data_IF_332498690615
#
_entry.id   IF_332498690615
#
_cell.length_a   1.000
_cell.length_b   1.000
_cell.length_c   1.000
_cell.angle_alpha   90.00
_cell.angle_beta   90.00
_cell.angle_gamma   90.00
#
_symmetry.space_group_name_H-M   'P 1'
#
loop_
_entity.id
_entity.type
_entity.pdbx_description
1 polymer ?
#
# COMPACT_ATOMS: atom_id res chain seq x y z
N UNK A 1 -10.84 22.95 7.26
CA UNK A 1 -10.57 24.29 6.62
C UNK A 1 -9.93 24.03 5.24
N UNK A 2 -9.84 24.76 3.92
CA UNK A 2 -9.56 24.74 3.04
C UNK A 2 -9.11 25.96 2.22
N UNK A 3 -7.87 26.22 1.47
CA UNK A 3 -7.99 27.07 0.72
C UNK A 3 -7.15 27.07 -0.33
N UNK A 4 -7.16 27.83 -1.78
CA UNK A 4 -6.32 27.96 -2.29
C UNK A 4 -5.76 29.25 -3.05
N UNK A 5 -4.02 28.94 -3.71
CA UNK A 5 -3.22 30.34 -3.43
C UNK A 5 -2.01 29.78 -4.55
N UNK A 6 -1.56 31.28 -4.78
CA UNK A 6 -0.45 31.03 -6.33
C UNK A 6 0.86 31.29 -5.42
N UNK A 7 1.12 31.48 -3.77
CA UNK A 7 2.26 31.75 -3.87
C UNK A 7 2.35 30.86 -2.41
N UNK A 8 3.77 30.42 -2.26
CA UNK A 8 4.13 29.02 -1.07
C UNK A 8 4.02 30.07 -0.08
N UNK A 9 4.24 31.34 0.46
CA UNK A 9 4.35 32.13 1.60
C UNK A 9 3.13 32.81 2.23
N UNK A 10 1.85 32.67 1.43
CA UNK A 10 0.69 33.01 1.62
C UNK A 10 -0.08 32.47 2.76
N UNK A 11 -0.07 32.70 4.02
CA UNK A 11 -0.69 32.00 5.25
C UNK A 11 -1.82 33.22 5.33
N UNK A 12 -3.28 32.03 5.72
CA UNK A 12 -4.08 32.85 6.17
C UNK A 12 -4.12 32.90 7.87
N UNK A 13 -4.32 34.26 8.35
CA UNK A 13 -4.93 34.43 9.72
C UNK A 13 -5.95 33.62 10.28
N UNK A 14 -6.26 32.85 10.86
CA UNK A 14 -7.88 32.10 11.36
C UNK A 14 -7.94 32.53 13.05
N UNK A 15 -8.88 33.35 13.03
CA UNK A 15 -9.15 33.59 14.23
C UNK A 15 -10.67 32.99 14.68
N UNK A 16 -10.69 32.11 15.99
CA UNK A 16 -11.86 31.90 16.76
C UNK A 16 -12.10 33.22 17.53
N UNK A 17 -13.78 33.63 17.89
CA UNK A 17 -13.91 34.33 18.54
C UNK A 17 -13.11 35.50 18.67
N UNK A 18 -12.50 36.08 17.77
CA UNK A 18 -11.24 36.88 17.81
C UNK A 18 -10.00 36.51 17.86
N UNK A 19 -10.06 35.48 18.62
CA UNK A 19 -8.80 34.90 18.98
C UNK A 19 -7.82 34.31 17.89
N UNK A 20 -6.26 34.56 17.85
CA UNK A 20 -5.46 33.94 16.69
C UNK A 20 -5.56 32.56 17.03
N UNK A 21 -5.64 31.63 16.17
CA UNK A 21 -5.53 30.07 15.78
C UNK A 21 -4.63 29.09 15.39
N UNK A 22 -3.68 28.50 15.90
CA UNK A 22 -2.76 28.01 15.12
C UNK A 22 -3.59 26.64 14.66
N UNK A 23 -3.60 25.74 13.71
CA UNK A 23 -4.00 25.10 13.20
C UNK A 23 -3.24 24.02 13.47
N UNK A 24 -3.63 22.86 14.19
CA UNK A 24 -3.07 21.55 14.82
C UNK A 24 -2.50 20.61 13.86
N UNK A 25 -2.40 20.51 12.39
CA UNK A 25 -2.04 20.15 11.53
C UNK A 25 -2.55 21.03 10.07
N UNK A 26 -1.24 21.30 9.18
CA UNK A 26 -1.25 21.59 8.01
C UNK A 26 -0.85 20.60 7.17
N UNK A 27 -1.38 20.82 5.66
CA UNK A 27 -0.79 20.09 4.45
C UNK A 27 -0.88 20.93 3.24
N UNK A 28 0.51 21.43 2.52
CA UNK A 28 0.13 21.88 0.94
C UNK A 28 0.28 21.18 -0.04
N UNK A 29 -0.65 21.05 -0.88
CA UNK A 29 -0.36 20.49 -1.75
C UNK A 29 -0.23 21.09 -3.41
N UNK A 30 0.66 20.78 -3.76
CA UNK A 30 0.48 21.61 -5.39
C UNK A 30 -0.38 20.84 -6.45
N UNK A 31 -0.91 21.54 -7.27
CA UNK A 31 -1.65 21.13 -8.39
C UNK A 31 -0.91 21.83 -9.45
N UNK A 32 -0.16 20.98 -10.42
CA UNK A 32 0.74 20.99 -11.46
C UNK A 32 -0.35 21.74 -12.92
N UNK A 33 0.30 22.71 -13.70
CA UNK A 33 -0.56 22.22 -14.85
C UNK A 33 1.05 22.57 -15.98
N UNK A 34 1.15 21.32 -16.37
CA UNK A 34 2.27 21.10 -17.40
C UNK A 34 3.02 20.74 -16.12
N UNK A 35 4.41 21.20 -16.66
CA UNK A 35 5.84 21.30 -15.24
C UNK A 35 5.76 22.54 -14.80
N UNK A 36 4.59 23.22 -14.18
CA UNK A 36 4.99 24.15 -13.70
C UNK A 36 3.40 24.51 -12.53
N UNK A 37 3.77 24.58 -11.46
CA UNK A 37 3.40 24.37 -10.51
C UNK A 37 1.91 26.05 -10.48
N UNK A 38 0.62 25.53 -10.94
CA UNK A 38 -0.56 26.47 -11.10
C UNK A 38 -1.17 26.65 -9.65
N UNK A 39 -1.60 25.93 -8.61
CA UNK A 39 -2.20 26.13 -7.83
C UNK A 39 -1.93 25.75 -6.34
N UNK A 40 -1.30 26.21 -5.53
CA UNK A 40 -1.31 25.57 -4.17
C UNK A 40 -2.90 25.28 -2.88
N UNK A 41 -2.79 24.27 -2.71
CA UNK A 41 -4.26 23.73 -2.00
C UNK A 41 -3.59 23.23 -0.59
N UNK A 42 -4.19 24.62 0.26
CA UNK A 42 -3.34 24.51 1.83
C UNK A 42 -4.73 23.85 2.36
N UNK A 43 -4.42 22.74 2.86
CA UNK A 43 -5.31 22.12 3.74
C UNK A 43 -5.24 22.15 5.56
N UNK A 44 -6.11 23.02 6.48
CA UNK A 44 -5.34 23.00 7.79
C UNK A 44 -6.90 22.31 8.74
N UNK A 45 -6.30 21.83 9.57
CA UNK A 45 -6.87 21.53 10.70
C UNK A 45 -6.86 22.10 12.26
N UNK A 46 -8.19 22.74 12.64
CA UNK A 46 -8.48 23.37 13.97
C UNK A 46 -9.00 22.39 14.89
N UNK A 47 -8.36 22.47 16.18
CA UNK A 47 -9.06 22.45 17.21
C UNK A 47 -10.12 23.23 17.56
N UNK A 48 -11.33 22.42 17.67
CA UNK A 48 -12.85 23.20 18.39
C UNK A 48 -12.87 22.87 19.63
N UNK A 49 -12.86 23.99 20.70
CA UNK A 49 -13.55 23.90 21.86
C UNK A 49 -15.12 23.63 22.37
N UNK A 50 -15.71 24.33 21.42
CA UNK A 50 -17.29 24.29 21.64
C UNK A 50 -17.83 24.48 20.30
N UNK A 51 -19.19 24.04 20.45
CA UNK A 51 -19.85 24.51 19.16
C UNK A 51 -20.55 26.23 18.65
N UNK A 52 -20.48 26.86 19.90
CA UNK A 52 -20.85 28.32 20.32
C UNK A 52 -19.57 29.38 19.63
N UNK A 53 -18.96 29.01 18.84
CA UNK A 53 -18.22 30.04 18.31
C UNK A 53 -18.42 30.41 16.39
N UNK A 54 -17.14 31.44 16.94
CA UNK A 54 -17.34 32.47 15.56
C UNK A 54 -16.21 32.26 14.37
N UNK A 55 -16.07 31.74 13.41
CA UNK A 55 -15.09 31.05 12.81
C UNK A 55 -14.24 32.41 11.78
N UNK A 56 -13.52 33.22 11.66
CA UNK A 56 -13.49 34.55 11.36
C UNK A 56 -11.71 33.80 10.12
N UNK A 57 -11.86 34.54 8.53
CA UNK A 57 -10.25 34.37 7.85
C UNK A 57 -10.02 35.52 7.38
N UNK A 58 -8.73 35.86 7.97
CA UNK A 58 -8.05 37.05 7.04
C UNK A 58 -6.87 36.69 6.43
N UNK A 59 -6.95 37.66 5.64
CA UNK A 59 -5.37 37.31 4.18
C UNK A 59 -4.80 39.10 4.52
N UNK A 60 -3.71 38.97 4.62
CA UNK A 60 -2.97 40.44 4.99
C UNK A 60 -4.16 41.32 5.39
N UNK A 61 -4.27 41.26 6.14
CA UNK A 61 -5.67 42.18 7.03
C UNK A 61 -6.82 42.41 6.71
N UNK A 62 -6.96 41.87 5.55
CA UNK A 62 -8.65 41.90 4.72
C UNK A 62 -9.34 40.49 5.20
N UNK A 63 -10.33 40.89 5.34
CA UNK A 63 -11.44 39.39 5.54
C UNK A 63 -11.77 38.97 4.61
N UNK A 64 -11.96 37.42 4.77
CA UNK A 64 -12.12 36.04 3.51
C UNK A 64 -13.40 35.45 3.69
N UNK A 65 -14.18 35.16 2.88
CA UNK A 65 -15.22 34.54 2.98
C UNK A 65 -15.35 32.91 3.03
N UNK A 66 -15.95 32.39 4.37
CA UNK A 66 -15.61 31.30 4.60
C UNK A 66 -16.91 30.64 3.52
N UNK A 67 -16.45 29.70 2.51
CA UNK A 67 -17.53 29.20 1.73
C UNK A 67 -18.56 27.70 2.24
N UNK A 68 -19.42 27.28 2.65
CA UNK A 68 -20.41 26.23 2.86
C UNK A 68 -21.22 26.26 2.63
N UNK A 69 -21.66 25.12 2.31
CA UNK A 69 -23.09 24.54 1.52
C UNK A 69 -23.48 26.02 0.59
N UNK A 70 -22.36 26.44 0.10
CA UNK A 70 -22.14 27.19 -1.52
C UNK A 70 -22.92 28.49 -1.05
N UNK A 71 -22.94 29.02 -0.06
CA UNK A 71 -22.94 30.00 0.34
C UNK A 71 -22.13 30.62 1.47
N UNK A 72 -21.84 32.23 1.23
CA UNK A 72 -20.46 32.54 1.59
C UNK A 72 -20.45 33.22 2.93
N UNK A 73 -19.66 33.37 4.03
CA UNK A 73 -19.88 34.24 5.44
C UNK A 73 -18.68 35.19 5.67
N UNK A 74 -18.45 35.68 5.57
CA UNK A 74 -17.40 36.57 6.13
C UNK A 74 -16.74 36.14 8.04
N UNK A 75 -18.44 35.99 8.92
CA UNK A 75 -17.47 35.37 9.76
C UNK A 75 -18.91 33.90 9.87
N UNK A 76 -18.43 33.10 9.66
CA UNK A 76 -18.89 31.73 9.75
C UNK A 76 -19.56 31.32 11.13
N UNK A 77 -20.69 31.18 12.16
CA UNK A 77 -21.14 30.39 13.07
C UNK A 77 -21.18 28.91 13.08
N UNK A 78 -19.99 28.43 13.93
CA UNK A 78 -19.99 26.66 13.98
C UNK A 78 -20.89 25.92 13.99
N UNK A 79 -21.48 26.80 14.81
CA UNK A 79 -23.18 26.11 14.97
C UNK A 79 -23.73 25.31 13.88
N UNK A 80 -23.60 26.18 12.73
CA UNK A 80 -24.02 25.41 11.55
C UNK A 80 -23.59 24.27 10.59
N UNK A 81 -22.35 23.49 11.64
CA UNK A 81 -22.10 22.26 10.97
C UNK A 81 -22.93 21.10 12.30
N UNK A 82 -23.14 21.29 13.02
CA UNK A 82 -23.75 20.88 14.34
C UNK A 82 -24.55 19.44 13.86
N UNK A 83 -25.26 19.70 12.48
CA UNK A 83 -25.88 18.39 12.10
C UNK A 83 -24.70 17.79 11.54
N UNK A 84 -23.62 17.80 11.31
CA UNK A 84 -22.90 17.19 10.71
C UNK A 84 -22.15 16.25 11.84
N UNK A 85 -21.76 16.81 12.81
CA UNK A 85 -21.12 16.42 13.98
C UNK A 85 -22.24 15.66 14.94
N UNK A 86 -23.92 15.75 15.09
CA UNK A 86 -24.52 14.54 14.86
C UNK A 86 -24.91 13.64 14.29
N UNK A 87 -24.32 13.07 13.25
CA UNK A 87 -23.69 11.88 12.75
C UNK A 87 -23.23 11.27 13.95
N UNK A 88 -23.99 10.45 14.72
CA UNK A 88 -23.53 9.50 15.59
C UNK A 88 -22.60 8.64 15.00
N UNK A 89 -21.02 8.89 15.17
CA UNK A 89 -20.21 8.05 14.61
C UNK A 89 -21.00 6.75 15.32
N UNK A 90 -21.21 5.90 14.47
CA UNK A 90 -21.87 4.33 15.16
C UNK A 90 -21.69 3.90 16.51
N UNK A 91 -22.47 4.54 17.53
CA UNK A 91 -22.46 3.74 18.63
C UNK A 91 -21.94 2.20 19.27
N UNK A 92 -22.14 1.66 18.16
CA UNK A 92 -21.59 0.27 17.63
C UNK A 92 -20.47 0.22 17.63
N UNK A 93 -19.03 -0.26 18.88
CA UNK A 93 -17.79 -0.80 18.51
C UNK A 93 -17.33 -1.96 17.91
N UNK A 94 -17.86 -2.02 17.17
CA UNK A 94 -17.83 -3.16 16.03
C UNK A 94 -16.47 -2.51 14.87
N UNK A 95 -15.69 -3.37 14.52
CA UNK A 95 -14.64 -3.19 13.64
C UNK A 95 -14.82 -4.17 12.63
N UNK A 96 -15.06 -4.06 11.38
CA UNK A 96 -14.78 -4.81 10.24
C UNK A 96 -13.56 -4.40 9.28
N UNK A 97 -12.95 -6.06 9.45
CA UNK A 97 -11.74 -5.93 8.17
C UNK A 97 -11.60 -7.01 7.21
N UNK A 98 -11.00 -6.48 6.43
CA UNK A 98 -11.06 -6.95 5.09
C UNK A 98 -9.63 -7.26 4.33
N UNK A 99 -8.97 -8.16 3.71
CA UNK A 99 -7.93 -8.01 2.76
C UNK A 99 -8.56 -7.81 1.21
N UNK A 100 -8.57 -9.11 0.37
CA UNK A 100 -9.58 -9.41 -0.48
C UNK A 100 -10.83 -9.96 -0.15
N UNK A 101 -11.63 -9.91 -1.39
CA UNK A 101 -13.34 -10.27 -1.56
C UNK A 101 -13.28 -11.71 -1.64
N UNK A 102 -12.00 -12.45 -2.30
CA UNK A 102 -11.56 -14.09 -2.32
C UNK A 102 -10.14 -14.11 -1.62
N UNK A 103 -9.66 -13.37 -0.89
CA UNK A 103 -8.04 -14.12 -0.46
C UNK A 103 -8.26 -13.53 1.15
N UNK A 104 -7.57 -13.89 1.92
CA UNK A 104 -7.19 -13.73 2.91
C UNK A 104 -5.62 -13.58 2.56
N UNK A 105 -4.71 -13.51 4.51
CA UNK A 105 -3.39 -13.23 4.44
C UNK A 105 -2.65 -12.22 3.98
N UNK A 106 -2.87 -10.69 4.20
CA UNK A 106 -2.69 -9.73 3.70
C UNK A 106 -2.89 -9.39 5.57
N UNK A 107 -2.36 -7.63 5.73
CA UNK A 107 -2.35 -6.93 6.74
C UNK A 107 -3.30 -6.89 7.79
N UNK A 108 -4.92 -7.33 7.38
CA UNK A 108 -6.09 -7.33 7.61
C UNK A 108 -6.22 -8.79 8.40
N UNK A 109 -6.08 -9.83 7.57
CA UNK A 109 -5.98 -10.95 8.52
C UNK A 109 -4.89 -10.89 9.80
N UNK A 110 -4.16 -10.53 9.64
CA UNK A 110 -2.74 -10.52 10.80
C UNK A 110 -3.53 -10.01 12.08
N UNK A 111 -3.88 -8.46 11.49
CA UNK A 111 -4.24 -7.57 13.01
C UNK A 111 -5.09 -7.87 13.38
N UNK A 112 -6.33 -8.77 12.13
CA UNK A 112 -7.42 -9.01 13.26
C UNK A 112 -7.11 -10.18 14.20
N UNK A 113 -6.27 -11.48 13.39
CA UNK A 113 -5.72 -12.36 14.16
C UNK A 113 -5.12 -11.85 15.72
N UNK A 114 -4.48 -10.83 15.94
CA UNK A 114 -3.97 -10.19 16.98
C UNK A 114 -4.89 -10.03 17.74
N UNK A 115 -5.76 -8.92 17.50
CA UNK A 115 -6.64 -8.32 18.45
C UNK A 115 -8.09 -9.88 18.69
N UNK A 116 -8.19 -10.62 17.94
CA UNK A 116 -8.97 -11.40 18.70
C UNK A 116 -8.09 -12.84 19.78
N UNK A 117 -6.89 -12.12 19.39
CA UNK A 117 -6.44 -13.17 20.44
C UNK A 117 -5.87 -12.51 21.55
N UNK A 118 -5.65 -10.77 22.00
CA UNK A 118 -5.72 -10.43 23.04
C UNK A 118 -6.18 -9.43 23.50
N UNK A 119 -7.38 -9.21 22.75
CA UNK A 119 -8.47 -8.23 23.25
C UNK A 119 -10.11 -8.85 22.49
N UNK A 120 -10.27 -9.96 23.39
CA UNK A 120 -11.82 -10.35 23.00
C UNK A 120 -12.93 -9.25 23.07
N UNK A 121 -12.69 -8.43 24.09
CA UNK A 121 -13.22 -7.32 23.95
C UNK A 121 -13.79 -6.59 23.27
N UNK A 122 -13.08 -6.27 22.23
CA UNK A 122 -13.23 -5.43 21.19
C UNK A 122 -14.13 -6.43 20.04
N UNK A 123 -14.86 -5.94 19.84
CA UNK A 123 -16.09 -6.67 18.93
C UNK A 123 -15.44 -6.80 17.44
N UNK A 124 -15.14 -7.99 16.91
CA UNK A 124 -14.37 -7.45 14.96
C UNK A 124 -15.58 -8.41 14.54
N UNK A 125 -15.51 -8.09 13.59
CA UNK A 125 -16.04 -8.77 12.28
C UNK A 125 -14.74 -9.34 10.57
N UNK A 126 -14.61 -10.11 9.84
CA UNK A 126 -14.07 -11.04 8.74
C UNK A 126 -14.88 -10.96 7.65
N UNK A 127 -14.79 -9.78 7.19
CA UNK A 127 -15.54 -10.12 5.40
C UNK A 127 -14.55 -10.84 4.51
N UNK A 128 -15.25 -11.82 4.04
CA UNK A 128 -14.21 -12.74 3.14
C UNK A 128 -15.80 -12.96 2.46
N UNK A 129 -15.80 -13.90 1.03
CA UNK A 129 -16.09 -14.28 0.59
C UNK A 129 -16.46 -15.89 0.66
N UNK A 130 -17.86 -17.16 0.71
CA UNK A 130 -18.10 -17.96 1.28
C UNK A 130 -17.48 -18.54 0.72
N UNK A 131 -17.11 -18.46 -0.58
CA UNK A 131 -15.90 -19.46 -1.83
C UNK A 131 -15.11 -18.86 -2.06
N UNK A 132 -13.94 -18.47 -0.97
CA UNK A 132 -12.82 -18.17 -1.01
C UNK A 132 -12.22 -19.47 -0.29
N UNK A 133 -10.82 -19.78 -1.02
CA UNK A 133 -10.14 -20.79 -0.71
C UNK A 133 -9.56 -21.02 1.13
N UNK A 134 -9.56 -19.55 1.02
CA UNK A 134 -9.10 -18.89 3.29
C UNK A 134 -10.30 -19.37 4.15
N UNK A 135 -11.56 -19.54 3.61
CA UNK A 135 -12.35 -19.50 4.24
C UNK A 135 -12.95 -20.67 5.33
N UNK A 136 -12.41 -21.85 4.90
CA UNK A 136 -12.53 -22.88 6.18
C UNK A 136 -11.31 -22.82 6.70
N UNK A 137 -10.30 -22.47 6.81
CA UNK A 137 -9.03 -22.70 7.54
C UNK A 137 -9.42 -21.04 8.48
N UNK A 138 -9.91 -20.06 8.18
CA UNK A 138 -9.96 -18.94 9.23
C UNK A 138 -11.37 -19.30 9.62
N UNK A 139 -12.48 -19.82 9.64
CA UNK A 139 -13.68 -20.14 10.27
C UNK A 139 -13.26 -21.00 11.25
N UNK A 140 -11.95 -22.43 10.99
CA UNK A 140 -11.73 -23.26 12.05
C UNK A 140 -10.44 -22.57 13.18
N UNK A 141 -10.22 -21.22 12.47
CA UNK A 141 -9.02 -20.65 13.56
C UNK A 141 -9.74 -19.47 14.24
N UNK A 142 -11.20 -19.89 14.14
CA UNK A 142 -12.47 -18.89 15.16
C UNK A 142 -12.48 -17.39 14.43
N UNK A 143 -12.08 -17.14 13.58
CA UNK A 143 -12.31 -15.98 12.85
C UNK A 143 -14.22 -15.81 12.37
N UNK A 144 -14.50 -14.95 13.02
CA UNK A 144 -15.78 -14.18 13.29
C UNK A 144 -16.29 -13.84 11.69
N UNK A 145 -16.26 -14.82 10.67
CA UNK A 145 -16.59 -14.72 9.51
C UNK A 145 -17.79 -14.02 8.94
N UNK A 146 -18.19 -13.21 7.76
CA UNK A 146 -19.39 -12.46 7.28
C UNK A 146 -18.90 -12.81 5.77
N UNK A 147 -20.16 -13.25 5.11
CA UNK A 147 -20.11 -13.52 3.34
C UNK A 147 -20.06 -11.83 3.18
N UNK A 148 -18.66 -12.00 2.23
CA UNK A 148 -18.63 -10.54 1.41
C UNK A 148 -19.83 -10.45 0.33
N UNK A 149 -20.10 -9.14 0.29
CA UNK A 149 -21.41 -8.89 -0.66
C UNK A 149 -22.76 -9.20 -0.25
N UNK A 150 -22.85 -10.06 0.65
CA UNK A 150 -24.10 -10.84 1.36
C UNK A 150 -24.71 -9.67 1.96
N UNK A 151 -26.09 -9.69 2.10
CA UNK A 151 -27.14 -8.74 2.55
C UNK A 151 -26.66 -8.24 3.80
N UNK A 152 -26.47 -9.55 4.90
CA UNK A 152 -25.28 -9.13 6.63
C UNK A 152 -24.76 -8.67 6.57
N UNK A 153 -23.88 -8.85 4.98
CA UNK A 153 -22.11 -7.78 5.28
C UNK A 153 -23.08 -5.95 4.99
N UNK A 154 -23.49 -6.25 4.03
CA UNK A 154 -24.17 -4.61 3.92
C UNK A 154 -24.94 -3.99 5.21
N UNK A 155 -25.40 -4.43 5.49
CA UNK A 155 -26.31 -4.00 7.17
C UNK A 155 -25.08 -3.61 7.90
N UNK A 156 -23.77 -4.39 7.90
CA UNK A 156 -22.97 -4.68 8.70
C UNK A 156 -22.31 -3.44 8.77
N UNK A 157 -21.32 -3.31 7.55
CA UNK A 157 -20.36 -2.66 6.77
C UNK A 157 -21.14 -1.45 6.99
N UNK A 158 -22.38 -0.75 7.26
CA UNK A 158 -22.91 0.79 7.18
C UNK A 158 -22.98 0.71 8.71
N UNK A 159 -23.11 -0.13 9.81
CA UNK A 159 -23.12 0.37 11.06
C UNK A 159 -21.83 0.04 11.81
N UNK A 160 -21.40 -0.66 12.01
CA UNK A 160 -19.23 -0.37 11.86
C UNK A 160 -18.95 0.89 12.23
N UNK A 161 -17.89 1.08 13.03
CA UNK A 161 -17.19 2.66 13.58
C UNK A 161 -16.10 2.51 12.89
N UNK A 162 -15.39 1.47 12.47
CA UNK A 162 -14.29 1.24 11.58
C UNK A 162 -14.34 -0.06 10.76
N UNK A 163 -14.08 0.73 9.19
CA UNK A 163 -13.64 -0.32 8.14
C UNK A 163 -12.32 -0.54 7.68
N UNK A 164 -11.41 -1.46 8.27
CA UNK A 164 -10.05 -1.72 8.36
C UNK A 164 -9.74 -2.87 7.45
N UNK A 165 -9.19 -2.57 6.34
CA UNK A 165 -8.80 -3.16 5.05
C UNK A 165 -7.02 -2.91 4.24
N UNK A 166 -6.57 -3.86 3.96
CA UNK A 166 -5.27 -3.97 2.93
C UNK A 166 -5.48 -3.77 1.66
N UNK A 167 -6.64 -3.15 1.29
CA UNK A 167 -6.94 -3.15 0.39
C UNK A 167 -7.85 -1.93 -0.15
N UNK A 168 -7.80 -0.77 -0.75
CA UNK A 168 -9.13 0.29 -0.98
C UNK A 168 -9.35 0.94 -2.58
N UNK A 169 -9.46 -0.27 -3.03
CA UNK A 169 -10.45 -0.36 -4.19
C UNK A 169 -11.68 -0.26 -4.55
N UNK A 170 -12.36 -0.12 -5.38
CA UNK A 170 -13.74 -0.03 -5.76
C UNK A 170 -14.52 -0.66 -5.21
N UNK A 171 -14.40 -2.07 -5.51
CA UNK A 171 -15.73 -3.33 -4.96
C UNK A 171 -15.87 -2.87 -3.26
N UNK A 172 -14.76 -2.29 -2.46
CA UNK A 172 -14.56 -2.34 -0.88
C UNK A 172 -15.44 -0.58 -0.70
N UNK A 173 -14.75 0.47 -1.04
CA UNK A 173 -15.17 1.67 -1.13
C UNK A 173 -16.38 2.01 -1.41
N UNK A 174 -17.24 1.52 -2.35
CA UNK A 174 -18.67 1.52 -2.56
C UNK A 174 -19.75 1.28 -1.59
N UNK A 175 -19.40 0.72 -0.09
CA UNK A 175 -19.99 0.34 0.85
C UNK A 175 -19.38 1.40 2.16
N UNK A 176 -18.68 2.13 1.58
CA UNK A 176 -18.16 2.77 3.12
C UNK A 176 -18.78 4.52 2.49
N UNK A 177 -19.33 4.69 3.54
CA UNK A 177 -20.41 6.05 3.78
C UNK A 177 -19.30 7.01 4.50
N UNK A 178 -19.78 7.83 5.10
CA UNK A 178 -19.55 9.08 5.41
C UNK A 178 -19.12 9.21 7.43
N UNK A 179 -20.15 8.12 7.95
CA UNK A 179 -20.22 7.31 9.70
C UNK A 179 -19.35 6.33 9.94
N UNK A 180 -18.78 5.88 8.75
CA UNK A 180 -17.61 5.01 9.37
C UNK A 180 -16.14 5.61 8.56
N UNK A 181 -14.90 4.89 9.98
CA UNK A 181 -13.43 5.71 9.36
C UNK A 181 -13.19 4.55 8.83
N UNK A 182 -12.49 4.57 7.64
CA UNK A 182 -11.71 3.48 6.60
C UNK A 182 -10.38 4.13 7.21
N UNK A 183 -9.70 2.95 7.76
CA UNK A 183 -8.48 2.55 7.68
C UNK A 183 -7.24 1.72 6.65
N UNK A 184 -6.74 2.24 6.07
CA UNK A 184 -5.78 1.75 5.11
C UNK A 184 -4.32 0.95 5.55
N UNK A 185 -4.31 -0.12 5.39
CA UNK A 185 -3.65 -1.06 6.25
C UNK A 185 -2.09 -1.08 4.85
N UNK A 186 -2.66 -1.11 3.78
CA UNK A 186 -1.90 -1.19 2.79
C UNK A 186 -1.85 -2.58 2.52
N UNK A 187 -0.81 -3.20 1.66
CA UNK A 187 -0.73 -4.21 0.95
C UNK A 187 1.00 -4.43 0.62
N UNK A 188 1.35 -3.32 0.59
CA UNK A 188 3.03 -3.30 0.52
C UNK A 188 3.45 -1.87 0.53
N UNK A 189 4.76 -1.94 1.06
CA UNK A 189 5.51 -0.25 0.88
C UNK A 189 5.24 0.55 -0.09
N UNK A 190 4.79 1.54 0.07
CA UNK A 190 4.83 2.95 -1.35
C UNK A 190 5.74 3.17 -1.98
N UNK A 191 6.58 2.82 -2.82
CA UNK A 191 7.87 3.29 -3.07
C UNK A 191 8.00 4.01 -4.80
N UNK A 192 6.51 4.01 -5.27
CA UNK A 192 5.81 4.76 -6.68
C UNK A 192 4.99 5.39 -6.19
N UNK A 193 4.92 6.29 -7.10
CA UNK A 193 3.85 7.54 -6.60
C UNK A 193 2.37 7.17 -7.46
N UNK A 194 1.73 6.87 -6.66
CA UNK A 194 0.16 6.34 -6.59
C UNK A 194 -0.30 7.04 -6.39
N UNK A 195 -0.61 8.28 -6.22
CA UNK A 195 -1.09 9.50 -5.50
C UNK A 195 -1.92 9.58 -6.51
N UNK A 196 -2.21 9.64 -7.92
CA UNK A 196 -3.51 9.69 -8.76
C UNK A 196 -4.19 8.71 -8.44
N UNK A 197 -4.06 8.03 -7.95
CA UNK A 197 -5.08 6.44 -7.29
C UNK A 197 -5.92 7.00 -5.93
N UNK A 198 -4.84 7.52 -4.76
CA UNK A 198 -4.97 7.83 -3.27
C UNK A 198 -5.87 8.58 -3.15
N UNK A 199 -5.60 10.09 -4.11
CA UNK A 199 -6.37 11.46 -4.00
C UNK A 199 -7.52 11.15 -4.01
N UNK A 200 -8.13 10.06 -4.64
CA UNK A 200 -9.74 9.58 -5.02
C UNK A 200 -10.22 9.16 -3.95
N UNK A 201 -9.73 8.92 -3.09
CA UNK A 201 -10.24 7.26 -1.77
C UNK A 201 -10.62 8.09 -0.93
N UNK A 202 -11.76 8.30 -0.24
CA UNK A 202 -11.71 8.93 1.44
C UNK A 202 -10.73 8.29 2.45
N UNK A 203 -9.97 8.22 2.84
CA UNK A 203 -9.21 7.40 3.83
C UNK A 203 -9.07 8.59 5.23
N UNK A 204 -9.44 7.44 6.22
CA UNK A 204 -9.67 8.56 7.51
C UNK A 204 -7.79 7.82 8.57
N UNK A 205 -7.29 6.77 8.05
CA UNK A 205 -5.90 6.66 8.98
C UNK A 205 -5.42 5.70 7.38
N UNK A 206 -3.88 6.66 6.78
CA UNK A 206 -3.32 5.20 6.44
C UNK A 206 -2.18 5.29 6.80
N UNK A 207 -1.76 3.56 6.99
CA UNK A 207 -0.67 2.97 8.36
C UNK A 207 0.74 2.97 7.16
N UNK A 208 1.55 3.49 7.31
CA UNK A 208 2.97 3.57 6.30
C UNK A 208 3.91 2.97 7.17
N UNK A 209 5.12 2.51 6.45
CA UNK A 209 6.34 1.19 6.97
C UNK A 209 7.68 2.38 7.33
N UNK A 210 7.87 3.02 6.28
CA UNK A 210 9.02 3.33 6.27
C UNK A 210 9.18 5.11 6.72
N UNK A 211 10.06 6.01 6.76
CA UNK A 211 10.21 7.09 7.03
C UNK A 211 10.23 8.13 5.71
N UNK A 212 10.71 7.59 4.74
CA UNK A 212 11.20 7.82 3.38
C UNK A 212 9.31 7.75 2.64
N UNK A 213 8.49 6.82 3.12
CA UNK A 213 7.71 6.57 2.56
C UNK A 213 6.57 7.74 3.12
N UNK A 214 6.93 7.59 4.50
CA UNK A 214 6.05 8.66 5.18
C UNK A 214 5.82 10.41 4.80
N UNK A 215 7.56 10.37 4.35
CA UNK A 215 7.78 11.84 3.94
C UNK A 215 7.30 11.77 2.83
N UNK A 216 7.41 11.15 1.74
CA UNK A 216 6.59 11.14 0.42
C UNK A 216 5.28 11.31 0.00
N UNK A 217 4.48 11.17 1.09
CA UNK A 217 3.21 11.34 1.30
C UNK A 217 2.72 12.96 2.05
N UNK A 218 3.34 12.75 3.33
CA UNK A 218 3.15 13.94 4.18
C UNK A 218 3.43 15.31 4.12
N UNK A 219 5.16 15.43 3.61
CA UNK A 219 5.51 16.44 3.23
C UNK A 219 4.70 17.10 2.31
N UNK A 220 4.74 18.59 2.65
CA UNK A 220 4.35 19.88 1.70
C UNK A 220 4.67 19.51 0.37
N UNK A 221 4.54 20.07 -0.90
CA UNK A 221 4.32 19.92 -2.00
C UNK A 221 4.36 18.76 -2.90
N UNK A 222 4.14 17.81 -1.97
CA UNK A 222 4.05 15.98 -2.78
C UNK A 222 2.94 16.67 -3.58
N UNK A 223 2.59 15.14 -4.45
CA UNK A 223 1.06 14.87 -4.85
C UNK A 223 -0.20 14.40 -3.84
N UNK A 224 0.35 13.94 -2.78
CA UNK A 224 -0.30 13.44 -2.16
C UNK A 224 -1.17 14.81 -1.25
N UNK A 225 -2.81 14.09 -1.02
CA UNK A 225 -3.63 15.52 -0.07
C UNK A 225 -3.45 14.61 1.38
N UNK A 226 -2.69 13.85 1.44
CA UNK A 226 -2.40 13.41 3.22
C UNK A 226 -1.73 14.48 3.81
N UNK A 227 -1.78 14.30 5.00
CA UNK A 227 -0.42 15.08 5.70
C UNK A 227 -0.88 14.03 6.90
N UNK A 228 -0.09 14.64 7.80
CA UNK A 228 0.41 14.18 9.26
C UNK A 228 -0.83 13.73 10.32
N UNK A 229 -1.91 14.55 9.74
CA UNK A 229 -3.68 13.99 10.88
C UNK A 229 -3.78 12.70 10.09
N UNK A 230 -4.01 12.27 8.46
CA UNK A 230 -4.47 11.12 8.42
C UNK A 230 -3.30 9.74 7.81
N UNK A 231 -1.65 10.22 8.19
CA UNK A 231 -1.07 9.10 7.77
C UNK A 231 0.12 8.80 9.24
N UNK A 232 -0.43 7.81 9.88
CA UNK A 232 0.69 7.20 10.84
C UNK A 232 1.76 6.15 10.20
N UNK A 233 3.14 6.48 10.46
CA UNK A 233 3.96 5.71 10.58
C UNK A 233 4.27 4.52 12.01
N UNK A 234 3.83 3.22 11.08
CA UNK A 234 4.02 2.07 12.36
C UNK A 234 4.49 0.93 11.73
N UNK A 235 4.15 0.73 10.53
CA UNK A 235 4.61 -0.58 9.66
C UNK A 235 3.64 -1.90 9.31
N UNK A 236 3.63 -2.27 8.30
CA UNK A 236 2.65 -3.67 7.61
C UNK A 236 2.77 -4.75 9.44
N UNK A 237 1.27 -4.66 9.26
CA UNK A 237 0.85 -5.84 10.52
C UNK A 237 1.53 -7.46 10.07
N UNK A 238 1.53 -7.99 9.21
CA UNK A 238 2.14 -9.00 8.85
C UNK A 238 3.49 -9.05 9.12
N UNK A 239 4.50 -8.29 8.91
CA UNK A 239 5.57 -8.35 9.17
C UNK A 239 6.04 -8.74 10.21
N UNK A 240 4.94 -8.80 11.30
CA UNK A 240 5.71 -9.70 12.54
C UNK A 240 5.19 -11.33 12.42
N UNK A 241 4.54 -11.46 12.14
CA UNK A 241 4.83 -12.94 11.12
C UNK A 241 5.89 -13.19 10.49
N UNK A 242 6.14 -12.33 9.44
CA UNK A 242 7.02 -12.61 8.13
C UNK A 242 8.77 -12.75 8.78
N UNK A 243 8.86 -12.07 9.72
CA UNK A 243 10.21 -11.98 10.47
C UNK A 243 10.55 -13.22 11.29
N UNK A 244 9.76 -13.59 12.29
CA UNK A 244 9.36 -14.59 12.81
C UNK A 244 9.51 -16.37 12.13
N UNK A 245 8.93 -16.15 11.00
CA UNK A 245 8.89 -17.18 10.40
C UNK A 245 10.25 -17.31 9.30
N UNK A 246 10.60 -16.48 9.40
CA UNK A 246 12.15 -16.35 8.21
C UNK A 246 13.14 -17.92 7.95
N UNK A 247 13.46 -18.12 7.01
CA UNK A 247 14.27 -19.18 6.92
C UNK A 247 15.44 -18.69 6.57
N UNK A 248 16.70 -19.20 7.06
CA UNK A 248 18.39 -18.51 6.67
C UNK A 248 18.63 -19.23 5.88
N UNK A 249 18.27 -20.22 5.74
CA UNK A 249 19.54 -21.75 4.90
C UNK A 249 18.45 -22.17 3.49
N UNK A 250 17.64 -21.32 3.05
CA UNK A 250 16.68 -21.72 2.24
C UNK A 250 17.18 -22.05 0.90
N UNK A 251 16.86 -23.45 -0.15
CA UNK A 251 17.04 -23.49 -1.21
C UNK A 251 15.90 -23.59 -2.70
N UNK A 252 16.05 -22.32 -2.41
CA UNK A 252 14.54 -21.81 -3.62
C UNK A 252 15.14 -19.83 -3.71
N UNK A 253 14.96 -20.31 -5.05
CA UNK A 253 14.96 -18.86 -5.93
C UNK A 253 13.61 -18.51 -5.91
N UNK A 254 13.11 -16.82 -6.30
CA UNK A 254 12.28 -16.30 -5.92
C UNK A 254 12.18 -15.29 -7.16
N UNK A 255 10.86 -15.90 -8.34
CA UNK A 255 10.96 -14.96 -9.54
C UNK A 255 9.90 -13.91 -9.41
N UNK A 256 9.10 -13.41 -9.21
CA UNK A 256 8.14 -12.11 -9.35
C UNK A 256 8.21 -11.21 -9.85
N UNK A 257 7.69 -11.36 -11.17
CA UNK A 257 7.66 -10.11 -12.20
C UNK A 257 6.32 -9.18 -11.78
N UNK A 258 6.62 -8.06 -11.73
CA UNK A 258 5.02 -7.44 -11.67
C UNK A 258 4.41 -7.15 -13.21
N UNK A 259 3.38 -6.88 -13.17
CA UNK A 259 2.84 -7.18 -14.21
C UNK A 259 2.76 -5.66 -15.30
N UNK A 260 1.93 -5.65 -16.35
CA UNK A 260 2.45 -4.25 -17.11
C UNK A 260 0.92 -3.48 -17.96
N UNK A 261 1.09 -2.42 -17.42
CA UNK A 261 -0.31 -1.65 -17.91
C UNK A 261 -1.14 -1.86 -19.53
N UNK A 262 0.07 -1.89 -20.01
CA UNK A 262 -0.16 -1.84 -21.54
C UNK A 262 -0.66 -3.05 -21.79
N UNK A 263 -0.27 -4.20 -21.49
CA UNK A 263 -0.59 -5.34 -21.63
C UNK A 263 -2.14 -5.60 -21.26
N UNK A 264 -3.33 -5.28 -20.43
CA UNK A 264 -4.43 -5.28 -20.23
C UNK A 264 -5.39 -4.79 -21.24
N UNK A 265 -6.51 -5.54 -21.29
CA UNK A 265 -7.83 -5.01 -21.89
C UNK A 265 -8.74 -3.98 -21.09
N UNK A 266 -9.23 -4.66 -20.06
CA UNK A 266 -10.08 -4.15 -18.95
C UNK A 266 -9.99 -4.54 -17.49
N UNK A 267 -10.72 -3.82 -16.47
CA UNK A 267 -10.62 -4.57 -15.10
C UNK A 267 -12.21 -4.99 -15.08
N UNK A 268 -12.21 -6.30 -14.49
CA UNK A 268 -13.47 -7.08 -14.37
C UNK A 268 -13.44 -7.22 -12.90
N UNK A 269 -14.75 -7.16 -12.71
CA UNK A 269 -15.48 -7.10 -11.12
C UNK A 269 -14.39 -7.93 -10.20
N UNK A 270 -14.16 -7.59 -9.12
CA UNK A 270 -13.59 -8.02 -7.89
C UNK A 270 -11.99 -8.07 -7.81
N UNK A 271 -11.62 -6.56 -9.06
CA UNK A 271 -10.02 -6.54 -8.72
C UNK A 271 -9.12 -7.44 -9.54
N UNK A 272 -9.28 -8.48 -10.30
CA UNK A 272 -8.90 -8.90 -11.88
C UNK A 272 -8.79 -8.10 -12.90
N UNK A 273 -7.94 -8.73 -13.77
CA UNK A 273 -7.94 -7.27 -15.16
C UNK A 273 -7.62 -8.52 -16.02
N UNK A 274 -8.51 -8.13 -17.11
CA UNK A 274 -8.08 -9.09 -18.42
C UNK A 274 -7.25 -8.94 -19.31
N UNK A 275 -6.11 -9.25 -20.01
CA UNK A 275 -5.11 -8.36 -20.55
C UNK A 275 -5.29 -9.12 -22.04
N UNK A 276 -4.57 -8.32 -22.98
CA UNK A 276 -4.46 -8.60 -24.77
C UNK A 276 -4.15 -10.15 -24.88
N UNK A 277 -4.67 -10.52 -26.11
CA UNK A 277 -4.74 -11.43 -26.80
C UNK A 277 -2.96 -11.18 -27.13
N UNK A 278 -2.13 -10.38 -27.14
CA UNK A 278 -0.72 -10.43 -28.01
C UNK A 278 0.01 -10.62 -27.07
N UNK A 279 -0.23 -11.47 -25.32
CA UNK A 279 0.96 -11.34 -24.49
C UNK A 279 2.22 -11.61 -25.43
N UNK A 280 2.61 -12.86 -25.95
CA UNK A 280 3.30 -12.83 -26.91
C UNK A 280 4.16 -12.17 -27.22
N UNK A 281 3.61 -11.63 -27.98
CA UNK A 281 4.28 -10.01 -28.70
C UNK A 281 5.18 -9.35 -28.00
N UNK A 282 4.94 -9.08 -26.66
CA UNK A 282 5.39 -8.22 -25.55
C UNK A 282 6.85 -8.31 -25.48
N UNK A 283 7.48 -7.18 -25.29
CA UNK A 283 8.92 -6.92 -24.83
C UNK A 283 9.05 -8.21 -23.13
N UNK A 284 8.01 -7.72 -22.57
CA UNK A 284 7.75 -8.09 -21.02
C UNK A 284 7.74 -10.07 -20.75
N UNK A 285 6.76 -10.52 -22.29
CA UNK A 285 6.81 -12.00 -22.32
C UNK A 285 8.19 -12.35 -23.03
N UNK A 286 8.64 -12.19 -23.77
CA UNK A 286 9.93 -12.15 -24.49
C UNK A 286 11.03 -12.31 -23.61
N UNK A 287 11.38 -11.36 -22.69
CA UNK A 287 12.23 -11.24 -21.37
C UNK A 287 12.39 -12.24 -20.46
N UNK A 288 11.12 -12.23 -19.95
CA UNK A 288 11.04 -13.45 -18.85
C UNK A 288 10.64 -14.82 -19.44
N UNK A 289 10.07 -14.89 -20.71
CA UNK A 289 10.15 -16.33 -21.18
C UNK A 289 11.45 -16.89 -21.10
N UNK A 290 12.63 -15.71 -21.77
CA UNK A 290 13.73 -16.18 -22.36
C UNK A 290 14.61 -16.73 -21.25
N UNK A 291 14.74 -15.96 -19.85
CA UNK A 291 15.45 -16.31 -18.81
C UNK A 291 15.23 -17.44 -18.20
N UNK A 292 13.28 -17.48 -18.26
CA UNK A 292 13.17 -18.87 -17.44
C UNK A 292 13.35 -19.92 -18.21
N UNK A 293 13.47 -19.60 -19.52
CA UNK A 293 14.38 -21.07 -20.50
C UNK A 293 15.68 -21.13 -20.82
N UNK A 294 16.45 -20.31 -19.97
CA UNK A 294 17.90 -19.88 -20.48
C UNK A 294 18.38 -21.30 -19.75
N UNK A 295 19.57 -21.41 -20.41
CA UNK A 295 20.17 -22.94 -19.98
C UNK A 295 21.59 -22.97 -18.86
N UNK A 296 21.80 -21.61 -18.83
CA UNK A 296 22.93 -21.06 -17.74
C UNK A 296 21.96 -20.89 -16.77
N UNK A 297 21.11 -20.46 -16.45
CA UNK A 297 19.93 -20.21 -15.23
C UNK A 297 19.88 -21.75 -14.32
N UNK A 298 19.91 -22.57 -15.26
CA UNK A 298 19.31 -24.19 -15.06
C UNK A 298 20.97 -24.36 -14.35
N UNK A 299 21.42 -24.58 -15.61
CA UNK A 299 22.46 -25.15 -14.89
C UNK A 299 23.29 -24.64 -13.48
N UNK A 300 23.28 -22.87 -13.24
CA UNK A 300 23.92 -22.38 -11.89
C UNK A 300 22.56 -22.65 -11.27
N UNK A 301 21.82 -23.02 -11.23
CA UNK A 301 20.80 -23.46 -9.98
C UNK A 301 20.82 -24.71 -9.61
N UNK A 302 20.77 -25.95 -11.01
CA UNK A 302 21.58 -27.37 -10.22
C UNK A 302 22.90 -27.59 -9.70
N UNK A 303 23.86 -26.46 -10.83
CA UNK A 303 24.87 -26.97 -9.48
C UNK A 303 25.21 -26.42 -8.11
N UNK A 304 24.50 -25.31 -7.91
CA UNK A 304 24.24 -25.00 -6.29
C UNK A 304 23.19 -25.55 -5.62
N UNK A 305 22.23 -26.54 -6.32
CA UNK A 305 21.45 -27.31 -5.53
C UNK A 305 20.38 -26.07 -5.02
N UNK A 306 19.43 -25.37 -5.72
CA UNK A 306 18.68 -24.34 -5.54
C UNK A 306 17.02 -24.63 -6.72
N UNK A 307 16.53 -24.68 -6.44
CA UNK A 307 14.91 -24.91 -6.88
C UNK A 307 14.54 -23.42 -6.84
N UNK A 308 13.94 -22.95 -8.57
CA UNK A 308 13.25 -21.98 -8.64
C UNK A 308 11.57 -22.09 -9.06
N UNK A 309 11.34 -20.69 -8.13
CA UNK A 309 9.53 -20.66 -8.14
C UNK A 309 9.78 -19.33 -9.40
N UNK A 310 8.49 -19.85 -10.23
CA UNK A 310 7.74 -18.91 -10.93
C UNK A 310 6.84 -18.06 -10.35
N UNK A 311 6.61 -17.12 -9.59
CA UNK A 311 5.02 -16.95 -9.05
C UNK A 311 4.48 -14.93 -9.54
N UNK A 312 4.48 -14.99 -10.39
CA UNK A 312 3.95 -13.82 -11.38
C UNK A 312 2.80 -12.85 -10.18
N UNK A 313 2.60 -12.06 -11.05
CA UNK A 313 1.42 -11.01 -10.39
C UNK A 313 0.05 -11.87 -10.68
N UNK A 314 -0.95 -11.44 -10.05
CA UNK A 314 -2.15 -12.62 -10.30
C UNK A 314 -2.84 -12.17 -11.44
N UNK A 315 -2.61 -11.23 -12.12
CA UNK A 315 -2.92 -10.44 -13.30
C UNK A 315 -2.48 -11.21 -14.92
N UNK A 316 -1.36 -11.70 -14.58
CA UNK A 316 -0.46 -12.73 -15.36
C UNK A 316 -0.60 -14.14 -15.28
N UNK A 317 -1.55 -14.56 -14.36
CA UNK A 317 -1.45 -15.85 -13.92
C UNK A 317 -2.19 -16.64 -14.88
N UNK A 318 -3.40 -16.09 -15.26
CA UNK A 318 -4.43 -16.36 -16.54
C UNK A 318 -3.52 -16.97 -18.27
N UNK A 319 -2.60 -16.48 -17.96
CA UNK A 319 -1.86 -16.44 -19.22
C UNK A 319 -0.14 -16.95 -19.07
N UNK A 320 -0.21 -18.19 -17.97
CA UNK A 320 0.76 -18.62 -17.64
C UNK A 320 1.14 -19.51 -18.59
N UNK A 321 -0.24 -20.53 -19.62
CA UNK A 321 -0.21 -21.58 -20.55
C UNK A 321 0.55 -20.99 -21.63
N UNK A 322 0.41 -19.39 -22.10
CA UNK A 322 1.93 -19.05 -23.18
C UNK A 322 2.99 -19.31 -22.92
N UNK A 323 3.76 -19.17 -21.74
CA UNK A 323 4.78 -19.19 -21.32
C UNK A 323 5.30 -21.12 -20.90
N UNK A 324 6.54 -21.13 -22.15
CA UNK A 324 7.23 -22.55 -22.28
C UNK A 324 7.93 -22.76 -21.18
N UNK A 325 7.19 -23.06 -20.02
CA UNK A 325 7.75 -23.24 -19.00
C UNK A 325 8.65 -24.79 -18.53
N UNK A 326 9.62 -24.49 -18.38
CA UNK A 326 10.92 -25.86 -18.20
C UNK A 326 10.60 -26.55 -16.99
N UNK A 327 10.87 -27.72 -16.75
CA UNK A 327 10.69 -28.83 -16.14
C UNK A 327 11.16 -28.23 -14.43
N UNK A 328 12.22 -27.51 -14.57
CA UNK A 328 12.93 -27.00 -13.14
C UNK A 328 12.96 -26.13 -12.50
N UNK A 329 11.67 -25.43 -13.21
CA UNK A 329 11.05 -24.21 -12.65
C UNK A 329 9.67 -24.56 -11.92
N UNK A 330 9.02 -24.26 -10.95
CA UNK A 330 7.83 -25.11 -10.36
C UNK A 330 7.06 -23.20 -10.71
N UNK A 331 6.23 -23.35 -10.96
CA UNK A 331 4.70 -22.62 -11.27
C UNK A 331 3.98 -22.38 -9.69
N UNK A 332 3.72 -21.79 -9.40
CA UNK A 332 2.82 -21.99 -7.05
C UNK A 332 1.46 -21.46 -8.31
N UNK A 333 0.39 -22.33 -7.37
CA UNK A 333 -1.07 -22.29 -7.08
C UNK A 333 -1.31 -21.37 -6.87
N UNK A 334 -2.67 -20.38 -6.75
CA UNK A 334 -3.45 -19.60 -6.60
C UNK A 334 -3.19 -19.79 -4.35
N UNK A 335 -2.82 -20.80 -3.93
CA UNK A 335 -3.46 -21.18 -2.88
C UNK A 335 -2.33 -21.03 -2.07
N UNK A 336 -1.00 -20.89 -2.25
CA UNK A 336 0.40 -20.19 -1.30
C UNK A 336 0.16 -18.91 -0.96
N UNK A 337 0.53 -18.92 0.26
CA UNK A 337 1.15 -17.32 1.66
C UNK A 337 2.16 -16.84 0.79
N UNK A 338 2.07 -15.70 -0.34
CA UNK A 338 3.48 -14.92 -0.62
C UNK A 338 4.32 -14.96 1.03
N UNK A 339 3.84 -15.00 1.85
CA UNK A 339 5.04 -14.73 3.03
C UNK A 339 5.52 -15.85 2.83
N UNK A 340 4.86 -16.77 3.05
CA UNK A 340 5.91 -18.46 3.20
C UNK A 340 6.82 -18.27 1.99
N UNK A 341 6.54 -17.87 0.90
CA UNK A 341 7.34 -17.52 -0.20
C UNK A 341 8.65 -16.95 0.22
N UNK A 342 8.47 -15.93 0.54
CA UNK A 342 9.69 -15.00 1.12
C UNK A 342 10.18 -15.36 2.28
N UNK A 343 9.94 -16.26 3.49
CA UNK A 343 10.34 -16.69 3.86
C UNK A 343 11.26 -18.33 3.61
N UNK A 344 10.63 -18.87 2.82
CA UNK A 344 11.29 -20.10 1.52
C UNK A 344 12.19 -20.04 0.82
N UNK A 345 12.58 -18.89 0.86
CA UNK A 345 13.30 -18.48 -0.22
C UNK A 345 14.60 -17.58 -0.15
N UNK A 346 15.98 -17.53 -0.47
CA UNK A 346 16.94 -16.87 0.05
C UNK A 346 17.20 -15.91 -1.28
N UNK A 347 16.49 -15.80 -2.08
CA UNK A 347 16.93 -14.52 -3.40
C UNK A 347 15.08 -14.11 -4.08
N UNK A 348 15.02 -12.88 -4.06
CA UNK A 348 14.39 -12.61 -5.48
C UNK A 348 14.50 -12.14 -6.26
N UNK A 349 14.29 -12.38 -7.30
CA UNK A 349 14.67 -12.03 -8.82
C UNK A 349 12.83 -11.15 -9.26
N UNK A 350 12.93 -9.54 -9.08
CA UNK A 350 11.86 -9.04 -9.34
C UNK A 350 12.67 -7.95 -10.15
N UNK A 351 11.50 -6.85 -10.59
CA UNK A 351 11.65 -6.12 -11.35
C UNK A 351 11.37 -4.47 -10.39
N UNK A 352 9.86 -4.14 -10.30
CA UNK A 352 9.56 -2.29 -10.10
C UNK A 352 8.72 -2.96 -8.85
N UNK A 353 8.46 -4.11 -8.16
CA UNK A 353 7.60 -4.61 -7.10
C UNK A 353 8.13 -4.20 -5.76
N UNK A 354 7.24 -3.62 -5.21
CA UNK A 354 7.41 -3.75 -3.76
C UNK A 354 7.18 -4.72 -2.52
N UNK A 355 7.09 -5.86 -2.88
CA UNK A 355 7.86 -7.48 -2.77
C UNK A 355 9.14 -7.52 -2.61
N UNK A 356 10.35 -6.57 -3.13
CA UNK A 356 11.71 -5.96 -2.88
C UNK A 356 11.71 -5.83 -1.22
N UNK A 357 11.02 -4.90 -0.88
CA UNK A 357 10.78 -4.80 0.60
C UNK A 357 10.67 -5.84 1.62
N UNK A 358 9.40 -6.83 1.01
CA UNK A 358 9.70 -7.98 1.89
C UNK A 358 10.60 -8.68 2.40
N UNK A 359 11.72 -9.28 1.07
CA UNK A 359 12.65 -9.49 1.41
C UNK A 359 13.74 -9.14 1.84
N UNK A 360 14.20 -7.30 1.90
CA UNK A 360 14.87 -6.51 2.18
C UNK A 360 14.61 -6.77 3.93
N UNK A 361 13.25 -6.57 4.39
CA UNK A 361 12.73 -6.84 5.83
C UNK A 361 13.57 -8.57 6.19
N UNK A 362 13.35 -9.21 5.30
CA UNK A 362 13.88 -10.37 6.22
C UNK A 362 15.67 -10.86 5.97
N UNK A 363 16.28 -9.52 5.39
CA UNK A 363 17.38 -9.15 5.26
C UNK A 363 17.94 -10.24 4.01
N UNK A 364 17.64 -10.29 2.80
CA UNK A 364 17.77 -11.42 1.90
C UNK A 364 17.94 -10.66 0.88
N UNK A 365 18.78 -10.93 -0.39
CA UNK A 365 19.29 -10.09 -1.61
C UNK A 365 18.24 -10.57 -2.06
N UNK A 366 18.38 -9.49 -3.34
CA UNK A 366 17.22 -9.02 -4.68
C UNK A 366 18.58 -8.45 -5.65
N UNK A 367 17.74 -9.23 -6.98
CA UNK A 367 17.86 -8.26 -7.85
C UNK A 367 16.75 -8.14 -8.79
N UNK A 368 17.27 -6.90 -9.39
CA UNK A 368 15.84 -6.23 -10.21
C UNK A 368 16.42 -6.15 -11.67
N UNK A 369 15.56 -7.62 -12.74
CA UNK A 369 15.63 -7.14 -13.78
C UNK A 369 14.86 -6.33 -14.39
N UNK A 370 15.54 -5.31 -15.06
CA UNK A 370 14.55 -3.83 -15.20
C UNK A 370 14.82 -3.41 -16.71
N UNK A 371 15.12 -4.24 -17.36
CA UNK A 371 15.01 -4.54 -19.15
C UNK A 371 13.95 -3.23 -20.10
N UNK A 372 13.18 -2.68 -19.08
CA UNK A 372 12.12 -1.58 -19.79
C UNK A 372 12.03 -0.83 -19.03
N UNK A 373 12.64 -0.18 -18.10
CA UNK A 373 12.30 1.14 -17.03
C UNK A 373 11.70 2.23 -17.98
N UNK A 374 11.88 2.91 -19.14
CA UNK A 374 11.13 4.02 -19.41
C UNK A 374 9.87 3.20 -20.02
N UNK A 375 9.55 2.22 -20.75
CA UNK A 375 8.54 1.67 -21.02
C UNK A 375 7.59 1.74 -19.88
N UNK A 376 7.74 1.19 -19.18
CA UNK A 376 7.02 0.66 -17.53
C UNK A 376 6.68 2.23 -16.81
N UNK A 377 7.87 3.10 -16.84
CA UNK A 377 6.77 4.58 -15.74
C UNK A 377 6.14 5.36 -16.69
N UNK A 378 6.18 5.19 -18.23
CA UNK A 378 5.67 6.02 -19.24
C UNK A 378 4.35 5.42 -19.55
N UNK A 379 3.77 4.11 -19.61
CA UNK A 379 2.64 3.44 -19.97
C UNK A 379 1.88 2.77 -18.65
N UNK A 380 2.86 3.14 -17.11
CA UNK A 380 1.70 1.86 -16.36
C UNK A 380 1.34 3.27 -15.27
N UNK A 381 0.60 2.78 -14.40
CA UNK A 381 -0.19 3.61 -13.24
C UNK A 381 0.54 4.29 -12.31
N UNK A 382 2.09 3.40 -12.06
CA UNK A 382 3.01 3.73 -11.45
C UNK A 382 3.93 4.92 -11.81
N UNK A 383 3.83 6.17 -11.33
CA UNK A 383 4.84 7.12 -11.34
C UNK A 383 5.67 6.94 -10.67
N UNK A 384 7.53 7.84 -11.18
CA UNK A 384 8.08 8.08 -10.09
C UNK A 384 8.54 8.13 -8.69
N UNK A 385 8.40 7.46 -7.76
CA UNK A 385 8.56 7.76 -6.73
C UNK A 385 9.62 8.05 -6.17
N UNK A 386 9.37 8.35 -4.62
CA UNK A 386 10.71 8.56 -3.98
C UNK A 386 12.23 7.33 -4.29
N UNK A 387 11.81 6.34 -4.50
CA UNK A 387 12.76 5.17 -4.31
C UNK A 387 13.34 4.77 -5.79
N UNK A 388 14.47 5.33 -5.70
CA UNK A 388 16.18 5.30 -6.74
C UNK A 388 16.62 3.38 -6.42
N UNK A 389 16.20 2.77 -7.51
CA UNK A 389 16.95 1.23 -7.18
C UNK A 389 18.16 1.04 -7.35
N UNK A 390 18.78 2.06 -8.14
CA UNK A 390 20.19 2.05 -8.53
C UNK A 390 20.59 2.74 -7.03
N UNK A 391 20.52 3.59 -6.37
CA UNK A 391 21.06 4.34 -4.79
C UNK A 391 20.42 3.65 -3.97
N UNK A 392 19.08 3.45 -3.85
CA UNK A 392 18.23 2.69 -2.55
C UNK A 392 18.09 1.36 -2.47
N UNK A 393 18.12 0.77 -3.74
CA UNK A 393 18.23 -0.82 -4.09
C UNK A 393 18.64 -1.69 -2.69
N UNK A 394 17.82 -3.01 -2.73
CA UNK A 394 18.17 -3.93 -2.04
C UNK A 394 19.40 -4.90 -2.44
N UNK A 395 19.25 -4.77 -3.98
CA UNK A 395 20.44 -5.60 -4.76
C UNK A 395 20.62 -4.95 -5.93
N UNK A 396 21.03 -5.18 -7.08
CA UNK A 396 21.83 -4.92 -8.71
C UNK A 396 20.70 -4.87 -9.12
N UNK A 397 20.83 -3.97 -10.16
CA UNK A 397 19.66 -3.68 -11.30
C UNK A 397 20.72 -3.98 -12.50
N UNK A 398 20.00 -5.17 -13.38
CA UNK A 398 20.49 -5.85 -14.35
C UNK A 398 19.54 -5.30 -15.83
N UNK A 399 19.62 -4.89 -16.40
CA UNK A 399 19.12 -4.35 -17.75
C UNK A 399 19.52 -5.26 -19.02
N UNK A 400 19.93 -6.12 -18.93
CA UNK A 400 20.41 -7.58 -19.74
C UNK A 400 20.18 -8.93 -18.82
N UNK A 401 20.00 -10.00 -19.81
CA UNK A 401 19.65 -11.01 -18.72
C UNK A 401 21.44 -11.53 -18.84
N UNK A 402 22.13 -11.06 -19.22
CA UNK A 402 23.61 -11.47 -19.08
C UNK A 402 24.38 -11.07 -17.97
N UNK A 403 23.46 -9.84 -17.51
CA UNK A 403 24.01 -9.01 -16.14
C UNK A 403 23.21 -9.78 -15.47
N UNK A 404 21.85 -10.07 -15.17
CA UNK A 404 21.47 -10.88 -14.36
C UNK A 404 21.97 -12.50 -13.83
N UNK A 405 22.40 -12.98 -15.11
CA UNK A 405 22.79 -14.15 -14.85
C UNK A 405 24.33 -13.78 -13.96
N UNK A 406 25.11 -13.08 -14.42
CA UNK A 406 26.26 -13.16 -14.38
C UNK A 406 26.28 -11.93 -11.99
N UNK A 407 25.26 -11.29 -11.98
CA UNK A 407 24.96 -10.89 -10.40
C UNK A 407 24.39 -12.20 -9.43
N UNK A 408 23.60 -13.50 -9.86
CA UNK A 408 23.19 -14.78 -9.92
C UNK A 408 24.15 -15.42 -9.27
N UNK A 409 25.03 -15.54 -10.01
CA UNK A 409 26.72 -16.33 -10.48
C UNK A 409 26.97 -15.58 -9.09
N UNK A 410 27.31 -14.47 -8.86
CA UNK A 410 28.28 -13.93 -7.76
C UNK A 410 27.33 -14.49 -6.07
N UNK A 411 26.16 -14.08 -6.30
CA UNK A 411 25.55 -14.49 -4.99
C UNK A 411 25.37 -16.32 -4.51
N UNK A 412 25.83 -16.60 -5.73
CA UNK A 412 25.62 -18.45 -5.88
C UNK A 412 27.41 -18.68 -4.59
N UNK A 413 27.82 -18.07 -5.19
CA UNK A 413 29.58 -17.76 -5.16
C UNK A 413 29.89 -17.52 -3.48
N UNK A 414 29.28 -16.08 -3.09
CA UNK A 414 29.23 -16.26 -1.76
C UNK A 414 27.85 -16.51 -0.92
N UNK A 415 27.15 -17.02 -1.12
CA UNK A 415 26.20 -18.09 -0.47
C UNK A 415 25.35 -16.73 -0.16
N UNK A 416 24.80 -16.15 -0.64
CA UNK A 416 23.95 -15.08 -0.84
C UNK A 416 24.18 -14.01 0.07
N UNK A 417 25.34 -13.47 0.31
CA UNK A 417 26.00 -12.49 1.54
C UNK A 417 25.54 -11.33 1.13
N UNK A 418 25.14 -10.37 1.92
CA UNK A 418 24.14 -8.76 1.07
C UNK A 418 26.06 -8.44 1.60
N UNK A 419 25.65 -7.75 0.22
CA UNK A 419 26.89 -6.55 0.31
C UNK A 419 26.83 -5.49 1.46
N UNK A 420 28.29 -4.75 1.93
CA UNK A 420 27.77 -3.83 2.54
C UNK A 420 26.62 -2.28 2.11
N UNK A 421 27.05 -2.49 0.98
CA UNK A 421 25.87 -1.18 0.46
C UNK A 421 24.23 -1.89 0.44
N UNK A 422 23.95 -2.95 -0.10
CA UNK A 422 22.75 -2.76 -0.13
C UNK A 422 22.76 -3.48 1.76
N UNK A 423 22.78 -3.94 2.49
CA UNK A 423 22.87 -4.24 3.68
C UNK A 423 22.29 -2.84 4.62
N UNK A 424 23.17 -1.61 4.31
CA UNK A 424 23.18 -0.48 4.51
C UNK A 424 21.54 0.50 3.88
N UNK A 425 21.54 0.24 2.85
CA UNK A 425 20.17 0.37 2.88
C UNK A 425 19.30 -0.11 3.19
N UNK A 426 19.27 -1.32 3.45
CA UNK A 426 17.60 -2.17 4.20
C UNK A 426 18.13 -1.84 5.69
N UNK A 427 19.13 -1.44 6.59
CA UNK A 427 19.18 -0.48 7.98
C UNK A 427 19.04 0.67 8.29
N UNK A 428 19.23 1.85 7.12
CA UNK A 428 18.40 2.94 7.12
C UNK A 428 17.51 2.51 6.75
N UNK A 429 16.51 1.96 6.01
CA UNK A 429 15.12 2.41 5.18
C UNK A 429 14.21 1.96 6.77
N UNK A 430 14.87 0.81 7.19
CA UNK A 430 14.06 0.22 8.45
C UNK A 430 14.81 0.62 9.49
N UNK A 431 15.19 1.55 9.95
CA UNK A 431 15.67 1.96 10.83
C UNK A 431 14.84 2.45 11.81
N UNK A 432 14.18 2.48 11.90
CA UNK A 432 12.59 3.36 12.95
C UNK A 432 11.38 2.11 13.11
N UNK A 433 11.93 0.86 12.41
CA UNK A 433 11.54 -0.35 12.62
C UNK A 433 11.54 -1.26 14.04
N UNK A 434 10.49 -1.05 14.71
CA UNK A 434 10.41 -1.90 16.59
C UNK A 434 9.91 -3.11 16.58
N UNK A 435 9.21 -3.20 15.00
CA UNK A 435 8.39 -4.59 15.49
C UNK A 435 6.67 -4.69 15.99
N UNK A 436 6.34 -5.43 16.27
CA UNK A 436 5.03 -5.43 17.49
C UNK A 436 4.13 -4.39 16.53
N UNK A 437 3.95 -4.59 15.12
CA UNK A 437 3.18 -3.69 14.11
C UNK A 437 1.76 -3.70 14.56
N UNK A 438 1.18 -5.25 14.75
CA UNK A 438 -0.29 -5.47 14.94
C UNK A 438 -0.72 -4.67 16.55
N UNK A 439 0.43 -4.71 17.61
CA UNK A 439 -0.08 -4.24 18.47
C UNK A 439 0.01 -2.70 18.05
N UNK A 440 1.02 -2.02 17.88
CA UNK A 440 1.00 -0.40 17.93
C UNK A 440 -0.07 0.01 16.09
N UNK A 441 -0.34 -0.77 15.88
CA UNK A 441 -1.66 -0.50 15.08
C UNK A 441 -2.74 -0.72 16.02
N UNK A 442 -3.34 -1.65 16.87
CA UNK A 442 -4.16 -1.59 17.64
C UNK A 442 -4.30 -0.51 18.65
N UNK A 443 -3.13 -0.18 19.34
CA UNK A 443 -2.81 0.90 20.25
C UNK A 443 -3.37 2.35 19.73
N UNK A 444 -2.72 2.36 18.32
CA UNK A 444 -3.60 4.04 17.59
C UNK A 444 -4.76 3.89 17.25
N UNK A 445 -5.51 2.60 17.62
CA UNK A 445 -6.72 2.90 16.90
C UNK A 445 -7.85 2.91 17.92
N UNK A 446 -7.65 2.63 19.01
CA UNK A 446 -8.19 3.00 19.88
C UNK A 446 -8.49 4.28 20.67
N UNK A 447 -7.36 5.18 20.55
CA UNK A 447 -7.09 6.66 20.36
C UNK A 447 -8.19 7.51 19.94
#
# INVERSE_FOLDING_TARGET
MRYYTDALNKNIKIEIDGIDVIPRYKKDKIHNFLDRIFLIEKKMWIKISNNNIWLKCSFENSCKNIVYNHKRYNIFPFAMLEDLFQCDFNSNNCWIFIDRPLSANDNAEHLYRYIMQNHPEQNIVFALKRDSTDWDRLKKEGFNLIDFGSFTFEKIVKKVSKVISSHCDEYLMKYIGINQQFIFLQHGITQNDISRWLNQIKIDLLIVSTRDEYNSIVNDYTHYKFGKKEVALIGLARHDILLKNNKVNAKQILIMPTWRMNLIISSIDLGLMEMKKKIKQSKYFHKWNSLLNNGLLAKLCEKYGYAIIFNPHPNIIPYLDNFNMPSYIKTIGKTESLQKLFCNSSLLITDYSSVAFEMAYLKKPVIYYQFDKDDFFSSHTLNNGYFNYQDNGFGPVANSEQELLLELEKLFRTNFFLSDIYKNNIEKIFSEYHGNNCKNIFDYLIV
#
